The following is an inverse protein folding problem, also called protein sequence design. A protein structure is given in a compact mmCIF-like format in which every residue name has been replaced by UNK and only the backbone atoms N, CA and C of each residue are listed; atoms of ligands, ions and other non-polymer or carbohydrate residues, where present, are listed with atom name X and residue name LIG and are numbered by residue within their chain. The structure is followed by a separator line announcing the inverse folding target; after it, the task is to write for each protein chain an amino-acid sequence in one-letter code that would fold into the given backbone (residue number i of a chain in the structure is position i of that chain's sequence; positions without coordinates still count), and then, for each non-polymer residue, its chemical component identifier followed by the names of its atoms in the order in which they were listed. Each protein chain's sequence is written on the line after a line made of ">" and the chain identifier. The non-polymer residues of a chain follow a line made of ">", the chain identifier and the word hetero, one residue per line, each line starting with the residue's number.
data_IF_111102976320
#
_entry.id   IF_111102976320
#
_cell.length_a   1.000
_cell.length_b   1.000
_cell.length_c   1.000
_cell.angle_alpha   90.00
_cell.angle_beta   90.00
_cell.angle_gamma   90.00
#
_symmetry.space_group_name_H-M   'P 1'
#
loop_
_entity.id
_entity.type
_entity.pdbx_description
1 polymer ?
#
# COMPACT_ATOMS: atom_id res chain seq x y z
N UNK A 1 -24.22 -42.66 40.67
CA UNK A 1 -22.98 -41.95 40.40
C UNK A 1 -23.45 -41.51 38.38
N UNK A 2 -24.08 -40.74 38.59
CA UNK A 2 -24.10 -40.13 36.71
C UNK A 2 -23.25 -39.26 36.78
N UNK A 3 -22.04 -39.51 35.47
CA UNK A 3 -21.66 -38.48 35.33
C UNK A 3 -21.91 -37.71 34.24
N UNK A 4 -21.64 -36.25 34.74
CA UNK A 4 -22.70 -35.37 34.19
C UNK A 4 -21.88 -34.88 33.13
N UNK A 5 -21.53 -35.16 31.80
CA UNK A 5 -20.55 -34.31 30.66
C UNK A 5 -20.69 -33.06 30.63
N UNK A 6 -19.86 -32.41 31.27
CA UNK A 6 -20.15 -30.79 30.39
C UNK A 6 -19.15 -30.80 29.01
N UNK A 7 -20.04 -30.77 28.19
CA UNK A 7 -19.98 -30.27 26.85
C UNK A 7 -19.44 -28.98 26.87
N UNK A 8 -18.41 -28.28 26.77
CA UNK A 8 -17.36 -27.41 27.27
C UNK A 8 -17.32 -26.96 25.71
N UNK A 9 -18.14 -26.33 24.94
CA UNK A 9 -18.70 -25.49 23.55
C UNK A 9 -17.76 -24.25 23.63
N UNK A 10 -15.79 -24.28 22.76
CA UNK A 10 -15.64 -23.71 22.08
C UNK A 10 -16.12 -23.11 21.37
N UNK A 11 -16.09 -21.48 21.81
CA UNK A 11 -16.39 -20.21 21.22
C UNK A 11 -15.45 -19.57 20.45
N UNK A 12 -15.11 -20.35 19.29
CA UNK A 12 -14.31 -19.76 18.87
C UNK A 12 -14.56 -17.70 18.45
N UNK A 13 -13.76 -17.08 19.45
CA UNK A 13 -13.93 -15.48 18.99
C UNK A 13 -13.26 -15.55 17.82
N UNK A 14 -13.37 -15.51 16.42
CA UNK A 14 -12.53 -15.44 15.59
C UNK A 14 -12.64 -13.23 15.37
N UNK A 15 -11.43 -13.28 15.81
CA UNK A 15 -11.03 -11.62 15.99
C UNK A 15 -10.80 -11.84 14.31
N UNK A 16 -11.57 -10.17 13.99
CA UNK A 16 -11.22 -9.81 12.12
C UNK A 16 -9.89 -9.01 12.39
N UNK A 17 -8.51 -9.95 11.60
CA UNK A 17 -7.61 -9.24 11.53
C UNK A 17 -7.74 -8.08 10.92
N UNK A 18 -7.53 -7.09 11.17
CA UNK A 18 -8.15 -5.49 10.40
C UNK A 18 -6.83 -5.28 10.13
N UNK A 19 -6.73 -5.08 8.80
CA UNK A 19 -6.01 -4.92 7.21
C UNK A 19 -6.22 -3.17 7.44
N UNK A 20 -5.01 -2.87 7.48
CA UNK A 20 -5.12 -0.96 7.29
C UNK A 20 -5.42 -1.01 6.03
N UNK A 21 -6.08 0.62 5.90
CA UNK A 21 -6.55 0.56 4.40
C UNK A 21 -5.34 1.12 3.50
N UNK A 22 -5.79 1.34 2.31
CA UNK A 22 -4.63 2.21 1.45
C UNK A 22 -4.04 3.20 2.53
N UNK A 23 -4.86 3.87 2.34
CA UNK A 23 -4.73 5.86 2.33
C UNK A 23 -3.89 5.56 4.45
N UNK A 24 -4.24 4.55 5.41
CA UNK A 24 -3.04 4.64 6.72
C UNK A 24 -1.71 4.05 6.02
N UNK A 25 -2.20 3.10 5.23
CA UNK A 25 -0.60 2.77 4.47
C UNK A 25 -0.01 3.71 3.98
N UNK A 26 -0.53 4.08 3.07
CA UNK A 26 0.34 5.36 2.30
C UNK A 26 0.99 6.57 3.79
N UNK A 27 -0.27 6.53 4.25
CA UNK A 27 0.81 7.70 5.23
C UNK A 27 1.57 7.06 6.44
N UNK A 28 2.28 5.64 6.57
CA UNK A 28 2.47 5.33 7.00
C UNK A 28 4.08 5.11 6.07
N UNK A 29 4.09 4.72 5.10
CA UNK A 29 5.23 4.09 4.13
C UNK A 29 5.65 5.23 3.13
N UNK A 30 4.66 5.63 2.49
CA UNK A 30 4.97 6.28 1.25
C UNK A 30 5.14 7.91 1.30
N UNK A 31 4.18 8.18 2.10
CA UNK A 31 4.74 10.24 1.66
C UNK A 31 5.60 10.73 1.93
N UNK A 32 6.85 9.94 2.52
CA UNK A 32 8.30 10.79 3.39
C UNK A 32 9.04 10.46 1.87
N UNK A 33 8.75 10.24 1.03
CA UNK A 33 8.79 10.44 -0.32
C UNK A 33 8.26 11.11 -1.48
N UNK A 34 6.64 10.62 -1.11
CA UNK A 34 5.75 10.75 -2.27
C UNK A 34 5.32 12.07 -1.79
N UNK A 35 5.54 12.41 -0.78
CA UNK A 35 4.77 13.93 -0.23
C UNK A 35 3.43 13.63 0.64
N UNK A 36 3.14 14.45 1.33
CA UNK A 36 1.77 14.26 2.19
C UNK A 36 0.48 14.45 1.39
N UNK A 37 0.32 15.36 0.32
CA UNK A 37 -0.59 15.35 -0.90
C UNK A 37 -0.26 14.39 -2.10
N UNK A 38 0.81 13.76 -1.83
CA UNK A 38 1.24 12.76 -3.12
C UNK A 38 1.70 13.61 -4.07
N UNK A 39 2.30 14.93 -4.02
CA UNK A 39 2.31 15.53 -5.48
C UNK A 39 4.01 15.34 -5.48
N UNK A 40 4.83 14.08 -4.97
CA UNK A 40 6.15 13.86 -5.17
C UNK A 40 7.31 14.57 -4.21
N UNK A 41 6.34 15.62 -3.72
CA UNK A 41 7.17 16.82 -2.79
C UNK A 41 7.46 16.09 -1.22
N UNK A 42 8.34 14.79 -1.35
CA UNK A 42 8.42 14.09 0.66
C UNK A 42 9.57 14.81 0.63
N UNK A 43 9.65 15.03 1.94
CA UNK A 43 10.60 15.38 3.26
C UNK A 43 12.39 14.72 2.34
N UNK A 44 12.38 13.49 1.97
CA UNK A 44 13.60 12.50 1.72
C UNK A 44 13.79 13.15 0.50
N UNK A 45 13.86 14.04 -0.16
CA UNK A 45 13.79 13.95 -2.01
C UNK A 45 15.23 14.81 -2.42
N UNK A 46 15.54 15.62 -1.21
CA UNK A 46 16.06 16.89 -2.03
C UNK A 46 17.84 16.04 -2.76
N UNK A 47 18.00 14.72 -2.39
CA UNK A 47 19.10 14.74 -3.00
C UNK A 47 19.18 13.22 -4.03
N UNK A 48 17.92 13.28 -4.63
CA UNK A 48 17.58 11.97 -5.40
C UNK A 48 17.49 12.59 -6.57
N UNK A 49 18.52 12.04 -7.04
CA UNK A 49 18.63 12.15 -8.89
C UNK A 49 17.41 11.52 -9.49
N UNK A 50 16.60 10.67 -9.28
CA UNK A 50 15.36 10.33 -9.70
C UNK A 50 14.02 10.64 -8.29
N UNK A 51 13.37 11.69 -9.14
CA UNK A 51 12.31 12.35 -8.20
C UNK A 51 11.34 11.55 -8.08
N UNK A 52 11.00 11.21 -6.87
CA UNK A 52 9.69 10.08 -6.57
C UNK A 52 8.13 10.61 -7.90
N UNK A 53 7.30 9.86 -8.19
CA UNK A 53 6.02 10.62 -8.89
C UNK A 53 5.44 10.82 -7.81
N UNK A 54 4.60 11.94 -8.79
CA UNK A 54 3.06 13.13 -8.16
C UNK A 54 2.26 11.81 -8.46
N UNK A 55 1.44 11.14 -7.36
CA UNK A 55 0.40 10.70 -7.58
C UNK A 55 -0.99 11.42 -8.09
N UNK A 56 -0.82 12.70 -7.96
CA UNK A 56 -1.85 13.59 -8.10
C UNK A 56 -2.17 13.87 -9.65
N UNK A 57 -1.02 14.07 -10.35
CA UNK A 57 -0.94 13.98 -12.04
C UNK A 57 -2.08 12.62 -12.12
N UNK A 58 -3.16 13.29 -12.94
CA UNK A 58 -3.88 12.48 -13.59
C UNK A 58 -3.64 11.72 -14.87
N UNK A 59 -3.09 12.76 -15.82
CA UNK A 59 -2.51 12.34 -17.01
C UNK A 59 -1.48 10.94 -16.55
N UNK A 60 -0.56 11.65 -16.29
CA UNK A 60 1.09 9.89 -15.38
C UNK A 60 -0.22 9.27 -15.20
N UNK A 61 -0.66 9.24 -14.07
CA UNK A 61 -1.52 8.20 -13.29
C UNK A 61 -2.42 7.02 -14.14
N UNK A 62 -3.00 8.05 -15.25
CA UNK A 62 -4.15 6.98 -15.92
C UNK A 62 -3.55 6.65 -16.87
N UNK A 63 -2.17 6.88 -17.34
CA UNK A 63 -1.45 5.79 -18.22
C UNK A 63 -0.67 4.92 -17.62
N UNK A 64 -0.94 4.20 -16.48
CA UNK A 64 -0.08 3.02 -15.57
C UNK A 64 -1.24 2.37 -15.60
N UNK A 65 -1.52 0.70 -15.99
CA UNK A 65 -2.29 0.00 -15.13
C UNK A 65 -2.15 -0.33 -13.62
N UNK A 66 -3.33 -0.54 -13.35
CA UNK A 66 -3.61 -1.48 -11.91
C UNK A 66 -2.34 -2.38 -11.35
N UNK A 67 -2.03 -3.56 -12.76
CA UNK A 67 -1.01 -4.46 -12.52
C UNK A 67 0.50 -3.34 -12.53
N UNK A 68 0.68 -2.94 -13.16
CA UNK A 68 1.97 -2.21 -12.98
C UNK A 68 2.13 -1.13 -11.43
N UNK A 69 1.36 -0.57 -11.16
CA UNK A 69 1.01 0.22 -9.77
C UNK A 69 1.16 -1.19 -9.11
N UNK A 70 0.47 -2.18 -9.06
CA UNK A 70 0.92 -3.42 -8.14
C UNK A 70 1.60 -3.64 -7.78
N UNK A 71 2.79 -4.24 -9.36
CA UNK A 71 3.99 -4.27 -8.85
C UNK A 71 4.69 -3.69 -8.83
N UNK A 72 4.70 -2.49 -8.47
CA UNK A 72 6.27 -1.49 -8.34
C UNK A 72 5.72 -1.50 -6.24
N UNK A 73 4.73 -1.41 -6.07
CA UNK A 73 4.65 -1.20 -4.43
C UNK A 73 5.13 -2.34 -4.27
N UNK A 74 4.79 -3.85 -4.80
CA UNK A 74 5.50 -4.80 -4.42
C UNK A 74 6.72 -5.42 -4.43
N UNK A 75 7.01 -5.04 -5.33
CA UNK A 75 9.02 -5.84 -5.76
C UNK A 75 9.47 -4.08 -5.92
N UNK A 76 9.43 -2.62 -5.92
CA UNK A 76 9.73 -1.74 -5.21
C UNK A 76 10.47 -1.42 -7.16
N UNK A 77 11.03 -0.11 -6.78
CA UNK A 77 10.95 0.55 -8.10
C UNK A 77 11.90 -0.04 -8.86
N UNK A 78 13.04 -1.21 -8.97
CA UNK A 78 13.75 -1.47 -9.81
C UNK A 78 13.18 -2.38 -10.91
N UNK A 79 11.78 -3.18 -9.69
CA UNK A 79 10.41 -3.91 -10.63
C UNK A 79 10.32 -3.01 -11.96
N UNK A 80 10.63 -1.85 -11.96
CA UNK A 80 9.93 -1.46 -13.34
C UNK A 80 10.82 -0.32 -13.80
N UNK A 81 12.12 -0.54 -14.06
CA UNK A 81 12.98 -0.16 -14.38
C UNK A 81 13.34 1.81 -14.05
N UNK A 82 12.96 2.07 -12.43
CA UNK A 82 12.66 3.10 -11.97
C UNK A 82 13.63 3.13 -10.57
N UNK A 83 13.87 4.13 -9.78
CA UNK A 83 15.12 4.05 -8.67
C UNK A 83 14.91 2.90 -7.94
N UNK A 84 16.25 2.31 -7.14
CA UNK A 84 16.77 1.65 -6.21
C UNK A 84 16.06 2.01 -4.93
N UNK A 85 15.53 3.36 -4.56
CA UNK A 85 15.22 3.94 -3.41
C UNK A 85 13.57 3.83 -3.18
N UNK A 86 12.79 3.17 -4.27
CA UNK A 86 11.46 3.05 -3.61
C UNK A 86 11.69 1.34 -3.79
N UNK A 87 11.30 0.83 -2.01
CA UNK A 87 12.12 -0.27 -1.84
C UNK A 87 10.62 -0.89 -2.07
N UNK A 88 10.91 -2.75 -2.08
CA UNK A 88 9.62 -3.83 -2.38
C UNK A 88 8.96 -3.66 -0.96
N UNK A 89 7.66 -3.95 -1.06
CA UNK A 89 6.46 -3.49 0.05
C UNK A 89 5.83 -4.90 0.33
N UNK A 90 6.43 -6.45 -0.09
CA UNK A 90 6.04 -7.48 -0.18
C UNK A 90 6.07 -8.31 1.21
N UNK A 91 7.09 -8.16 2.01
CA UNK A 91 7.64 -8.96 3.22
C UNK A 91 6.41 -7.94 4.82
N UNK A 92 6.17 -6.87 4.41
CA UNK A 92 5.74 -5.85 5.19
C UNK A 92 4.14 -6.38 4.76
N UNK A 93 3.65 -6.01 3.89
CA UNK A 93 2.14 -5.84 3.58
C UNK A 93 1.94 -6.89 2.51
N UNK A 94 0.53 -7.51 2.75
CA UNK A 94 -0.02 -8.56 1.87
C UNK A 94 -1.07 -7.73 0.48
N UNK A 95 -0.97 -8.82 -0.04
CA UNK A 95 -1.72 -8.26 -1.60
C UNK A 95 -3.07 -7.52 -1.57
N UNK A 96 -4.00 -7.67 -0.68
CA UNK A 96 -4.57 -7.21 -0.22
C UNK A 96 -4.55 -5.48 0.18
N UNK A 97 -3.45 -5.48 1.10
CA UNK A 97 -3.00 -3.61 1.59
C UNK A 97 -2.42 -2.94 0.52
N UNK A 98 -1.75 -3.76 -0.08
CA UNK A 98 -0.87 -3.06 -1.42
C UNK A 98 -2.17 -3.00 -2.87
N UNK A 99 -2.95 -3.79 -2.70
CA UNK A 99 -4.53 -3.36 -3.84
C UNK A 99 -5.37 -2.38 -3.24
N UNK A 100 -5.19 -2.23 -1.61
CA UNK A 100 -5.75 -0.80 -1.44
C UNK A 100 -4.95 0.26 -1.66
N UNK A 101 -3.65 0.18 -1.67
CA UNK A 101 -3.09 1.79 -1.58
C UNK A 101 -3.11 2.06 -2.95
N UNK A 102 -3.49 0.95 -4.40
CA UNK A 102 -3.58 1.31 -5.71
C UNK A 102 -4.80 2.01 -5.72
N UNK A 103 -5.69 1.56 -4.91
CA UNK A 103 -6.99 2.09 -5.43
C UNK A 103 -7.00 3.70 -4.56
N UNK A 104 -6.26 3.35 -3.61
CA UNK A 104 -6.21 5.04 -3.19
C UNK A 104 -5.50 5.89 -3.89
N UNK A 105 -4.41 5.35 -4.56
CA UNK A 105 -3.87 6.10 -5.93
C UNK A 105 -4.54 6.81 -6.54
N UNK A 106 -5.78 5.90 -7.17
CA UNK A 106 -6.86 6.15 -8.34
C UNK A 106 -7.25 7.68 -7.20
N UNK A 107 -7.85 7.80 -6.07
CA UNK A 107 -8.59 8.68 -5.51
C UNK A 107 -7.42 9.60 -5.90
N UNK A 108 -6.13 9.96 -5.04
CA UNK A 108 -5.19 11.17 -5.38
C UNK A 108 -5.49 11.42 -6.81
N UNK A 109 -5.41 10.41 -8.32
CA UNK A 109 -5.25 11.19 -9.17
C UNK A 109 -6.67 11.62 -9.75
N UNK A 110 -7.79 11.51 -8.85
CA UNK A 110 -9.09 11.85 -9.56
C UNK A 110 -9.07 10.67 -11.21
N UNK A 111 -8.86 9.63 -11.40
CA UNK A 111 -8.56 8.78 -12.18
C UNK A 111 -9.23 7.50 -12.72
N UNK A 112 -10.24 7.00 -11.20
CA UNK A 112 -11.20 5.93 -11.50
C UNK A 112 -12.52 6.55 -12.00
#
# INVERSE_FOLDING_TARGET
>A
MKQLSLLLLSFFITTPLYAASGEENYKAYCWQCHGMQGDGMGINIENMSVQPRDHTDRKSMSARSDAELFKVIKEGGLSIDKSVLMPPWADVMSDAEIKAIVKYLRKLCDCS
#
